data_IF_235174428325
#
_entry.id   IF_235174428325
#
_cell.length_a   1.000
_cell.length_b   1.000
_cell.length_c   1.000
_cell.angle_alpha   90.00
_cell.angle_beta   90.00
_cell.angle_gamma   90.00
#
_symmetry.space_group_name_H-M   'P 1'
#
loop_
_entity.id
_entity.type
_entity.pdbx_description
1 polymer ?
#
# COMPACT_ATOMS: atom_id res chain seq x y z
N UNK A 1 -1.68 1.49 36.79
CA UNK A 1 -1.80 0.71 35.34
C UNK A 1 -0.72 2.03 34.67
N UNK A 2 0.04 1.53 33.73
CA UNK A 2 1.04 2.28 32.48
C UNK A 2 -0.79 2.54 31.89
N UNK A 3 -0.66 3.75 31.14
CA UNK A 3 -1.13 4.81 30.40
C UNK A 3 -1.08 4.28 28.99
N UNK A 4 -1.64 4.12 28.41
CA UNK A 4 -1.59 3.60 26.80
C UNK A 4 -1.40 5.08 25.99
N UNK A 5 -0.37 5.35 25.64
CA UNK A 5 0.14 6.67 25.11
C UNK A 5 0.27 7.02 23.26
N UNK A 6 -0.14 5.39 22.55
CA UNK A 6 -0.26 5.52 20.61
C UNK A 6 -0.64 4.34 20.91
N UNK A 7 -1.84 4.28 20.05
CA UNK A 7 -2.82 3.11 19.23
C UNK A 7 -2.45 3.33 17.94
N UNK A 8 -1.91 2.02 16.81
CA UNK A 8 -2.14 1.75 16.08
C UNK A 8 -3.42 0.89 15.22
N UNK A 9 -3.69 1.49 13.87
CA UNK A 9 -4.75 1.19 13.55
C UNK A 9 -4.65 0.47 12.20
N UNK A 10 -5.35 -1.01 11.84
CA UNK A 10 -5.03 -0.90 10.06
C UNK A 10 -6.76 -0.21 9.58
N UNK A 11 -6.46 -0.25 8.04
CA UNK A 11 -7.40 0.44 7.73
C UNK A 11 -8.93 -0.33 7.18
N UNK A 12 -8.34 -1.82 6.47
CA UNK A 12 -9.48 -2.43 5.57
C UNK A 12 -10.06 -3.09 6.59
N UNK A 13 -11.09 -3.21 7.06
CA UNK A 13 -12.03 -3.86 7.64
C UNK A 13 -11.80 -3.40 9.02
N UNK A 14 -11.18 -2.33 9.34
CA UNK A 14 -11.23 -1.75 10.82
C UNK A 14 -11.51 -0.81 10.87
N UNK A 15 -10.50 0.53 10.41
CA UNK A 15 -11.21 2.25 9.92
C UNK A 15 -12.65 2.25 8.97
N UNK A 16 -12.32 1.24 8.29
CA UNK A 16 -12.72 1.65 6.93
C UNK A 16 -13.56 0.07 6.73
N UNK A 17 -14.70 0.11 6.73
CA UNK A 17 -16.19 -1.22 6.02
C UNK A 17 -15.61 -1.26 4.81
N UNK A 18 -15.44 -2.67 3.99
CA UNK A 18 -15.45 -2.78 2.60
C UNK A 18 -17.20 -2.61 2.26
N UNK A 19 -17.69 -2.42 2.90
CA UNK A 19 -19.28 -2.26 2.76
C UNK A 19 -20.26 -0.98 2.80
N UNK A 20 -19.06 0.12 3.51
CA UNK A 20 -19.42 1.34 3.44
C UNK A 20 -18.94 2.54 2.73
N UNK A 21 -19.22 3.32 2.15
CA UNK A 21 -18.73 4.68 1.22
C UNK A 21 -17.48 5.41 2.09
N UNK A 22 -16.60 4.97 3.02
CA UNK A 22 -15.63 5.49 3.73
C UNK A 22 -15.80 5.21 5.32
N UNK A 23 -14.99 6.20 6.40
CA UNK A 23 -15.23 6.08 7.60
C UNK A 23 -16.18 6.53 8.48
N UNK A 24 -16.89 5.70 9.06
CA UNK A 24 -18.11 6.04 9.85
C UNK A 24 -18.18 7.07 10.70
N UNK A 25 -19.46 8.06 10.95
CA UNK A 25 -18.78 9.36 11.97
C UNK A 25 -18.76 8.75 13.38
N UNK A 26 -19.02 7.88 13.86
CA UNK A 26 -18.30 7.25 14.96
C UNK A 26 -17.00 7.05 14.95
N UNK A 27 -16.66 6.72 13.75
CA UNK A 27 -15.01 6.12 14.19
C UNK A 27 -14.35 7.14 14.53
N UNK A 28 -15.03 8.12 13.69
CA UNK A 28 -14.03 9.54 13.37
C UNK A 28 -14.53 10.59 14.81
N UNK A 29 -15.30 10.32 15.35
CA UNK A 29 -15.14 10.88 16.90
C UNK A 29 -14.48 10.23 17.87
N UNK A 30 -14.42 8.63 17.69
CA UNK A 30 -13.13 8.00 18.50
C UNK A 30 -12.21 8.41 18.33
N UNK A 31 -11.69 8.62 17.20
CA UNK A 31 -10.35 9.01 16.43
C UNK A 31 -10.03 10.43 17.14
N UNK A 32 -10.56 11.13 16.85
CA UNK A 32 -10.74 13.00 17.88
C UNK A 32 -10.65 12.69 19.32
N UNK A 33 -11.37 12.03 19.82
CA UNK A 33 -11.55 11.83 21.40
C UNK A 33 -10.17 10.80 21.59
N UNK A 34 -9.22 10.22 20.95
CA UNK A 34 -8.07 9.28 21.46
C UNK A 34 -7.22 10.68 21.47
N UNK A 35 -7.00 11.54 20.08
CA UNK A 35 -6.14 12.99 20.58
C UNK A 35 -6.66 14.24 21.10
N UNK A 36 -7.81 14.26 21.47
CA UNK A 36 -8.28 14.99 22.71
C UNK A 36 -7.70 14.36 23.79
N UNK A 37 -7.59 13.63 23.74
CA UNK A 37 -6.81 12.90 25.43
C UNK A 37 -5.27 12.61 25.13
N UNK A 38 -4.46 13.25 24.36
CA UNK A 38 -3.37 13.41 24.27
C UNK A 38 -2.73 12.04 24.04
N UNK A 39 -3.39 10.65 23.13
CA UNK A 39 -2.86 9.64 22.47
C UNK A 39 -3.03 9.61 21.24
N UNK A 40 -1.49 9.06 20.97
CA UNK A 40 -1.27 9.49 19.26
C UNK A 40 -2.30 8.17 18.79
N UNK A 41 -2.21 8.51 17.32
CA UNK A 41 -2.87 8.00 16.75
C UNK A 41 -2.25 7.46 15.43
N UNK A 42 -1.64 6.32 14.91
CA UNK A 42 -0.82 5.85 13.71
C UNK A 42 -1.67 4.86 12.73
N UNK A 43 -1.50 4.90 11.59
CA UNK A 43 -1.71 3.67 10.66
C UNK A 43 -0.89 2.60 10.64
N UNK A 44 -1.05 1.37 10.66
CA UNK A 44 -0.64 0.24 10.13
C UNK A 44 -1.33 -0.55 9.28
N UNK A 45 -0.94 -0.70 7.94
CA UNK A 45 -1.36 -1.11 6.71
C UNK A 45 -0.51 -1.47 5.50
N UNK A 46 -1.14 -2.36 4.64
CA UNK A 46 -0.44 -3.13 3.88
C UNK A 46 -0.68 -1.94 2.27
N UNK A 47 -1.51 -0.78 2.47
CA UNK A 47 -1.38 0.46 1.59
C UNK A 47 -0.52 0.64 1.46
N UNK A 48 -0.18 1.33 -0.14
CA UNK A 48 0.25 2.51 -0.46
C UNK A 48 0.35 3.84 0.16
N UNK A 49 1.37 4.60 0.42
CA UNK A 49 1.54 5.98 1.34
C UNK A 49 -0.20 6.95 0.47
N UNK A 50 0.36 6.71 -0.92
CA UNK A 50 -1.02 7.73 -2.01
C UNK A 50 -2.18 7.22 -1.37
N UNK A 51 -2.84 6.23 -1.07
CA UNK A 51 -3.80 5.42 -0.37
C UNK A 51 -4.64 5.81 0.79
N UNK A 52 -3.63 6.11 1.90
CA UNK A 52 -4.29 6.67 2.95
C UNK A 52 -5.27 7.32 3.31
N UNK A 53 -6.19 6.97 4.11
CA UNK A 53 -7.46 7.87 4.53
C UNK A 53 -6.89 9.10 4.66
N UNK A 54 -7.78 10.11 4.10
CA UNK A 54 -7.74 12.07 4.26
C UNK A 54 -8.94 12.01 5.19
N UNK A 55 -9.04 12.44 6.57
CA UNK A 55 -10.20 12.62 7.29
C UNK A 55 -10.03 13.66 8.10
N UNK A 56 -11.24 14.72 7.71
CA UNK A 56 -11.30 16.16 8.13
C UNK A 56 -11.14 16.14 9.47
N UNK A 57 -10.02 16.80 10.12
CA UNK A 57 -10.05 17.06 11.40
C UNK A 57 -9.47 16.24 12.11
N UNK A 58 -9.30 14.93 11.26
CA UNK A 58 -8.13 13.64 12.17
C UNK A 58 -6.82 14.03 11.58
N UNK A 59 -5.51 13.94 12.27
CA UNK A 59 -4.82 13.79 12.10
C UNK A 59 -3.62 12.84 12.41
N UNK A 60 -3.11 11.94 12.12
CA UNK A 60 -2.15 10.61 12.13
C UNK A 60 -0.72 10.86 12.41
N UNK A 61 -0.11 10.54 13.51
CA UNK A 61 1.05 10.99 14.05
C UNK A 61 2.12 10.48 12.85
N UNK A 62 1.77 8.95 12.53
CA UNK A 62 2.72 8.13 11.97
C UNK A 62 1.30 7.08 10.81
N UNK A 63 2.12 7.02 9.62
CA UNK A 63 1.88 5.69 8.88
C UNK A 63 3.48 4.94 8.92
N UNK A 64 2.82 3.53 8.98
CA UNK A 64 3.24 2.41 8.75
C UNK A 64 2.46 2.04 7.29
N UNK A 65 3.11 2.28 6.41
CA UNK A 65 2.79 1.37 4.99
C UNK A 65 3.84 0.12 4.00
N UNK A 66 2.84 -0.30 3.15
CA UNK A 66 3.37 -1.55 2.46
C UNK A 66 4.02 -2.47 3.61
N UNK A 67 3.14 -3.37 4.70
CA UNK A 67 2.86 -3.98 5.41
C UNK A 67 4.51 -3.38 6.43
N UNK A 68 4.97 -2.44 6.65
CA UNK A 68 6.11 -1.86 7.38
C UNK A 68 7.23 -1.55 6.47
N UNK A 69 7.44 -2.09 5.16
CA UNK A 69 8.12 -1.47 4.17
C UNK A 69 8.24 0.22 3.95
N UNK A 70 7.68 0.97 4.72
CA UNK A 70 7.93 1.85 4.37
C UNK A 70 6.72 3.15 5.73
N UNK A 71 7.63 4.03 6.12
CA UNK A 71 7.23 4.17 7.53
C UNK A 71 7.59 6.32 7.47
N UNK A 72 6.22 6.59 7.76
CA UNK A 72 6.80 7.97 7.93
C UNK A 72 5.79 8.89 8.83
N UNK A 73 5.86 10.40 9.74
CA UNK A 73 5.48 10.73 10.47
C UNK A 73 4.30 11.48 9.55
N UNK A 74 3.43 12.12 10.56
CA UNK A 74 2.30 12.86 10.29
C UNK A 74 2.55 13.97 9.00
N UNK A 75 3.76 14.79 9.46
CA UNK A 75 4.54 15.78 8.81
C UNK A 75 5.17 15.20 7.17
N UNK A 76 5.10 14.10 7.26
CA UNK A 76 5.71 13.27 6.16
C UNK A 76 6.95 13.17 6.01
N UNK A 77 7.65 13.41 7.27
CA UNK A 77 9.25 12.84 7.68
C UNK A 77 9.50 11.37 7.56
N UNK A 78 9.76 10.81 6.52
CA UNK A 78 10.42 9.52 6.50
C UNK A 78 11.16 9.07 7.84
N UNK A 79 10.79 7.74 8.55
CA UNK A 79 11.06 7.08 9.49
C UNK A 79 12.22 6.10 9.19
N UNK A 80 11.51 5.36 8.45
CA UNK A 80 12.11 3.85 7.84
C UNK A 80 11.67 3.14 6.79
N UNK A 81 12.75 2.83 5.80
CA UNK A 81 12.39 2.14 4.49
C UNK A 81 13.04 1.43 4.06
N UNK A 82 12.48 0.39 3.60
CA UNK A 82 13.03 -0.91 2.79
C UNK A 82 12.35 -1.54 1.41
N UNK A 83 13.05 -0.69 0.25
CA UNK A 83 12.66 -0.85 -0.89
C UNK A 83 12.99 -2.59 -1.29
N UNK A 84 12.16 -3.32 -1.80
CA UNK A 84 12.51 -4.03 -3.14
C UNK A 84 14.43 -4.05 -3.38
N UNK A 85 14.78 -5.29 -3.43
CA UNK A 85 16.57 -5.16 -4.47
C UNK A 85 15.74 -4.56 -5.67
N UNK A 86 16.84 -4.03 -6.48
CA UNK A 86 16.85 -3.83 -7.64
C UNK A 86 16.83 -5.49 -8.82
N UNK A 87 17.75 -5.73 -7.96
CA UNK A 87 18.04 -7.48 -8.44
C UNK A 87 16.32 -7.89 -8.43
N UNK A 88 16.14 -8.54 -7.36
CA UNK A 88 14.68 -9.30 -6.90
C UNK A 88 13.43 -8.56 -7.72
N UNK A 89 13.24 -7.47 -8.44
CA UNK A 89 12.82 -6.70 -9.01
C UNK A 89 12.79 -6.87 -10.14
N UNK A 90 13.86 -6.89 -10.80
CA UNK A 90 14.55 -7.15 -12.09
C UNK A 90 14.16 -8.65 -12.65
N UNK A 91 14.42 -9.51 -11.52
CA UNK A 91 14.17 -11.03 -11.48
C UNK A 91 12.50 -11.35 -12.09
N UNK A 92 12.11 -10.53 -10.84
CA UNK A 92 10.49 -10.99 -11.07
C UNK A 92 9.74 -10.41 -12.36
N UNK A 93 10.26 -9.45 -12.92
CA UNK A 93 9.69 -8.66 -14.28
C UNK A 93 10.26 -9.66 -15.10
N UNK A 94 11.28 -10.27 -15.34
CA UNK A 94 11.53 -11.72 -15.69
C UNK A 94 11.35 -12.49 -16.21
N UNK A 95 10.81 -13.00 -14.83
CA UNK A 95 10.07 -14.33 -15.35
C UNK A 95 8.27 -14.08 -15.09
N UNK A 96 7.83 -13.04 -14.77
CA UNK A 96 6.48 -12.67 -15.46
C UNK A 96 6.10 -12.41 -16.82
N UNK A 97 7.12 -12.05 -17.71
CA UNK A 97 7.36 -11.55 -19.03
C UNK A 97 7.51 -13.22 -19.27
N UNK A 98 8.31 -14.27 -18.73
CA UNK A 98 8.42 -15.64 -19.77
C UNK A 98 6.68 -16.51 -19.33
N UNK A 99 6.04 -15.84 -18.37
CA UNK A 99 4.32 -16.25 -18.27
C UNK A 99 3.36 -15.18 -19.22
N UNK A 100 4.34 -14.27 -19.49
CA UNK A 100 3.26 -13.08 -20.29
C UNK A 100 2.37 -12.28 -19.46
N UNK A 101 2.84 -12.23 -18.14
CA UNK A 101 1.86 -11.75 -17.02
C UNK A 101 2.43 -10.23 -16.90
N UNK A 102 1.41 -9.39 -16.80
CA UNK A 102 1.75 -7.61 -16.87
C UNK A 102 2.20 -7.62 -15.03
N UNK A 103 3.06 -6.76 -15.08
CA UNK A 103 3.26 -6.02 -13.63
C UNK A 103 2.48 -5.01 -12.83
N UNK A 104 2.24 -4.87 -12.27
CA UNK A 104 2.11 -3.16 -11.27
C UNK A 104 3.15 -3.43 -10.44
N UNK A 105 4.07 -2.01 -10.41
CA UNK A 105 5.16 -1.39 -9.30
C UNK A 105 4.68 -0.60 -8.55
N UNK A 106 5.05 -0.55 -7.11
CA UNK A 106 4.61 0.40 -6.40
C UNK A 106 5.26 1.59 -5.80
N UNK A 107 6.04 2.54 -5.77
CA UNK A 107 6.62 3.67 -5.43
C UNK A 107 6.28 3.85 -3.91
N UNK A 108 7.10 5.03 -3.31
CA UNK A 108 6.69 5.44 -2.26
C UNK A 108 5.69 7.01 -2.45
N UNK A 109 5.36 7.58 -4.15
CA UNK A 109 4.86 8.28 -4.75
C UNK A 109 3.58 7.66 -5.82
N UNK A 110 3.56 7.07 -6.06
CA UNK A 110 2.86 6.53 -7.08
C UNK A 110 2.69 4.67 -7.43
N UNK A 111 2.07 4.65 -8.10
CA UNK A 111 2.08 3.06 -8.97
C UNK A 111 2.58 3.16 -10.29
N UNK A 112 2.54 2.32 -11.07
CA UNK A 112 2.91 2.47 -12.68
C UNK A 112 2.16 0.16 -12.92
N UNK A 113 1.93 0.42 -14.09
CA UNK A 113 1.88 -1.18 -14.28
C UNK A 113 2.39 -1.05 -16.08
N UNK A 114 3.12 -2.22 -16.84
CA UNK A 114 3.74 -2.11 -17.84
C UNK A 114 2.52 -2.49 -18.67
N UNK A 115 1.38 -3.29 -18.04
CA UNK A 115 0.09 -3.59 -18.97
C UNK A 115 -0.72 -4.39 -17.62
N UNK A 116 -1.56 -4.57 -18.50
CA UNK A 116 -2.98 -4.73 -17.94
C UNK A 116 -3.58 -6.48 -18.07
N UNK A 117 -3.86 -7.81 -17.19
CA UNK A 117 -4.73 -8.44 -17.92
C UNK A 117 -6.20 -8.74 -16.85
N UNK A 118 -6.83 -9.45 -16.75
CA UNK A 118 -7.81 -9.80 -16.60
C UNK A 118 -7.70 -9.78 -14.94
N UNK A 119 -6.65 -10.52 -14.31
CA UNK A 119 -6.60 -11.13 -12.88
C UNK A 119 -6.01 -9.77 -11.96
N UNK A 120 -5.20 -8.79 -12.82
CA UNK A 120 -4.84 -7.70 -12.69
C UNK A 120 -5.72 -6.55 -12.30
N UNK A 121 -6.72 -6.49 -13.23
CA UNK A 121 -7.80 -5.48 -12.88
C UNK A 121 -8.24 -5.82 -12.04
N UNK A 122 -9.23 -7.14 -11.83
CA UNK A 122 -10.24 -7.70 -11.03
C UNK A 122 -9.61 -6.77 -9.36
N UNK A 123 -8.44 -7.76 -9.33
CA UNK A 123 -7.38 -6.79 -7.84
C UNK A 123 -7.65 -5.10 -7.71
N UNK A 124 -7.18 -4.59 -8.76
CA UNK A 124 -7.47 -3.23 -8.71
C UNK A 124 -9.03 -2.58 -8.78
N UNK A 125 -9.62 -3.08 -9.58
CA UNK A 125 -11.26 -2.78 -9.12
C UNK A 125 -11.97 -2.83 -7.63
N UNK A 126 -11.11 -3.86 -7.10
CA UNK A 126 -11.66 -4.21 -5.92
C UNK A 126 -11.39 -3.00 -4.60
N UNK A 127 -10.16 -2.26 -5.16
CA UNK A 127 -9.82 -1.18 -4.47
C UNK A 127 -10.25 -0.07 -5.17
N UNK A 128 -11.22 -0.12 -5.89
CA UNK A 128 -11.67 1.19 -6.29
C UNK A 128 -10.57 2.10 -7.57
N UNK A 129 -9.88 1.66 -8.17
CA UNK A 129 -8.71 1.66 -8.91
C UNK A 129 -9.02 1.33 -10.58
N UNK A 130 -9.34 1.98 -11.46
CA UNK A 130 -8.85 1.82 -12.79
C UNK A 130 -7.70 1.93 -13.08
N UNK A 131 -6.84 0.56 -13.00
CA UNK A 131 -5.39 0.50 -13.72
C UNK A 131 -5.41 0.59 -15.30
N UNK A 132 -4.48 1.75 -16.01
CA UNK A 132 -4.03 1.32 -16.53
C UNK A 132 -2.42 1.38 -16.98
N UNK A 133 -1.50 0.72 -17.83
CA UNK A 133 -0.44 1.05 -18.95
C UNK A 133 0.22 2.45 -18.46
N UNK A 134 1.32 2.20 -17.83
CA UNK A 134 1.78 3.84 -17.74
C UNK A 134 2.93 3.55 -18.77
N UNK A 135 2.77 4.65 -19.62
CA UNK A 135 3.92 5.20 -21.04
C UNK A 135 5.44 5.11 -20.23
N UNK A 136 5.35 5.72 -19.07
CA UNK A 136 6.47 5.84 -18.23
C UNK A 136 7.15 4.60 -17.35
N UNK A 137 6.56 3.52 -17.48
CA UNK A 137 6.80 2.48 -16.29
C UNK A 137 8.59 1.90 -16.26
N UNK A 138 8.87 2.12 -17.25
CA UNK A 138 10.45 2.22 -17.35
C UNK A 138 11.41 3.28 -16.29
N UNK A 139 10.77 4.57 -16.25
CA UNK A 139 11.17 5.64 -15.80
C UNK A 139 10.85 5.00 -14.05
N UNK A 140 9.90 5.01 -13.71
CA UNK A 140 8.84 4.61 -12.39
C UNK A 140 9.94 3.73 -12.06
N UNK A 141 10.20 2.43 -12.51
CA UNK A 141 11.09 1.42 -12.18
C UNK A 141 12.93 1.78 -11.70
N UNK A 142 13.14 2.75 -12.01
CA UNK A 142 14.07 3.43 -11.60
C UNK A 142 14.02 4.09 -9.91
N UNK A 143 12.96 4.41 -9.83
CA UNK A 143 12.72 4.56 -8.30
C UNK A 143 12.60 3.52 -7.46
N UNK A 144 12.59 3.81 -5.90
CA UNK A 144 12.54 2.70 -4.67
C UNK A 144 11.16 2.17 -5.03
N UNK A 145 11.04 0.67 -5.42
CA UNK A 145 10.11 0.18 -5.70
C UNK A 145 9.40 -1.08 -4.02
N UNK A 146 8.21 -0.74 -3.53
CA UNK A 146 7.82 -1.20 -2.31
C UNK A 146 6.91 -2.73 -2.34
N UNK A 147 6.03 -2.89 -3.63
CA UNK A 147 5.64 -3.61 -4.06
C UNK A 147 5.60 -3.75 -5.55
N UNK A 148 4.97 -5.24 -5.97
CA UNK A 148 4.80 -5.82 -7.05
C UNK A 148 3.53 -6.43 -7.08
N UNK A 149 2.53 -6.31 -7.81
CA UNK A 149 1.76 -6.66 -7.93
C UNK A 149 1.15 -7.68 -9.12
N UNK A 150 0.84 -8.78 -9.18
CA UNK A 150 0.94 -9.83 -10.94
C UNK A 150 -0.53 -10.22 -10.19
N UNK A 151 -1.38 -10.52 -11.23
CA UNK A 151 -2.08 -11.64 -11.59
C UNK A 151 -1.85 -12.37 -11.75
N UNK A 152 -2.53 -13.63 -11.06
CA UNK A 152 -1.47 -15.10 -11.21
C UNK A 152 -2.16 -16.24 -10.65
N UNK A 153 -2.00 -17.21 -11.13
CA UNK A 153 -3.02 -18.70 -10.83
C UNK A 153 -1.82 -19.16 -9.66
N UNK A 154 -2.37 -20.48 -9.19
CA UNK A 154 -1.72 -21.29 -8.00
C UNK A 154 -0.33 -21.96 -9.49
N UNK A 155 -0.88 -22.74 -10.19
CA UNK A 155 0.52 -23.29 -10.52
C UNK A 155 1.68 -22.15 -11.02
N UNK A 156 1.30 -21.11 -11.64
CA UNK A 156 2.36 -19.83 -12.06
C UNK A 156 3.61 -19.55 -11.16
N UNK A 157 2.53 -19.21 -9.61
CA UNK A 157 3.38 -18.67 -8.35
C UNK A 157 4.99 -18.42 -8.34
N UNK A 158 5.25 -19.99 -8.36
CA UNK A 158 6.48 -20.72 -7.94
C UNK A 158 7.74 -19.94 -8.61
N UNK A 159 7.04 -19.75 -9.89
CA UNK A 159 7.81 -19.38 -11.34
C UNK A 159 8.23 -17.42 -10.86
N UNK A 160 6.64 -17.16 -10.44
CA UNK A 160 7.41 -15.45 -10.46
C UNK A 160 8.47 -15.05 -10.00
N UNK A 161 8.59 -15.87 -8.31
CA UNK A 161 9.41 -15.30 -7.52
C UNK A 161 11.02 -16.43 -7.73
N UNK A 162 11.12 -17.15 -8.63
CA UNK A 162 12.52 -17.87 -8.50
C UNK A 162 13.45 -17.08 -8.91
N UNK A 163 14.40 -17.73 -8.35
CA UNK A 163 15.52 -17.25 -8.00
C UNK A 163 15.93 -15.68 -7.72
N UNK A 164 14.61 -14.97 -6.65
CA UNK A 164 14.72 -13.69 -6.35
C UNK A 164 15.73 -13.67 -4.63
#
# INVERSE_FOLDING_TARGET
MEQIKIVFFDVDGTLIDYKADGMSAKTVEMLKGLQANGIKICIASGRAPIQMPDIPGVKFDACVTYNGSYCYTGDGKVIFRNPLSKKDVLQILKNTAELNRPVSIATATRSAANGVDEDLHEYYVMGGIDLKPAPDFDQVLQDDVYQIMVGGREPERPHMVENT
#
